data_IF_829301522825
#
_entry.id   IF_829301522825
#
_cell.length_a   1.000
_cell.length_b   1.000
_cell.length_c   1.000
_cell.angle_alpha   90.00
_cell.angle_beta   90.00
_cell.angle_gamma   90.00
#
_symmetry.space_group_name_H-M   'P 1'
#
loop_
_entity.id
_entity.type
_entity.pdbx_description
1 polymer ?
#
# COMPACT_ATOMS: atom_id res chain seq x y z
N UNK A 1 0.22 -7.03 5.27
CA UNK A 1 0.41 -7.76 6.59
C UNK A 1 1.57 -8.74 6.17
N UNK A 2 1.71 -9.08 4.78
CA UNK A 2 3.00 -10.39 4.73
C UNK A 2 3.95 -10.27 5.44
N UNK A 3 4.28 -8.82 5.29
CA UNK A 3 5.90 -8.58 5.55
C UNK A 3 5.99 -8.29 7.64
N UNK A 4 4.85 -8.36 7.87
CA UNK A 4 4.42 -8.17 9.37
C UNK A 4 4.34 -9.51 10.17
N UNK A 5 4.40 -10.47 8.91
CA UNK A 5 4.50 -11.93 9.66
C UNK A 5 5.22 -12.73 9.25
N UNK A 6 6.48 -12.23 8.24
CA UNK A 6 7.25 -12.99 7.89
C UNK A 6 8.87 -12.13 8.31
N UNK A 7 8.96 -10.96 8.50
CA UNK A 7 9.84 -10.24 8.82
C UNK A 7 10.46 -9.76 10.35
N UNK A 8 11.63 -10.65 10.95
CA UNK A 8 11.47 -11.05 12.02
C UNK A 8 11.15 -12.12 12.73
N UNK A 9 9.79 -12.57 11.83
CA UNK A 9 9.99 -13.91 12.25
C UNK A 9 10.81 -15.25 12.87
N UNK A 10 10.71 -15.26 14.10
CA UNK A 10 11.79 -16.63 15.28
C UNK A 10 11.56 -16.73 15.91
N UNK A 11 11.43 -18.31 16.11
CA UNK A 11 11.13 -18.86 17.07
C UNK A 11 11.40 -19.02 18.26
N UNK A 12 10.60 -18.82 19.54
CA UNK A 12 10.48 -18.69 20.86
C UNK A 12 10.81 -17.37 21.51
N UNK A 13 10.60 -16.41 20.66
CA UNK A 13 10.04 -14.61 21.18
C UNK A 13 8.86 -13.92 20.23
N UNK A 14 9.02 -12.99 20.31
CA UNK A 14 7.62 -11.97 19.74
C UNK A 14 8.93 -11.19 19.08
N UNK A 15 8.36 -10.98 17.40
CA UNK A 15 8.93 -10.16 16.85
C UNK A 15 9.20 -8.79 17.45
N UNK A 16 10.07 -8.12 17.07
CA UNK A 16 10.24 -6.42 17.92
C UNK A 16 10.16 -5.28 16.53
N UNK A 17 10.78 -5.97 15.33
CA UNK A 17 11.08 -5.30 13.76
C UNK A 17 9.77 -5.26 13.33
N UNK A 18 9.64 -4.26 12.65
CA UNK A 18 8.09 -3.68 11.73
C UNK A 18 8.38 -4.71 10.69
N UNK A 19 9.69 -4.46 9.72
CA UNK A 19 10.53 -5.41 9.04
C UNK A 19 9.41 -4.97 7.47
N UNK A 20 9.55 -3.55 7.00
CA UNK A 20 8.34 -2.61 6.47
C UNK A 20 10.42 -1.94 5.53
N UNK A 21 9.95 -1.72 4.69
CA UNK A 21 11.21 -0.87 3.73
C UNK A 21 10.94 0.33 4.48
N UNK A 22 11.66 1.37 4.16
CA UNK A 22 11.73 3.16 4.34
C UNK A 22 10.97 3.84 3.21
N UNK A 23 9.68 3.43 3.92
CA UNK A 23 8.62 4.45 2.92
C UNK A 23 8.54 5.59 2.50
N UNK A 24 9.06 6.20 4.07
CA UNK A 24 8.64 7.50 4.17
C UNK A 24 9.96 8.50 3.22
N UNK A 25 11.38 7.72 3.88
CA UNK A 25 12.30 8.46 3.03
C UNK A 25 12.48 8.16 1.55
N UNK A 26 11.82 7.30 0.86
CA UNK A 26 11.49 7.36 -0.44
C UNK A 26 10.52 7.89 -0.68
N UNK A 27 9.41 8.07 -0.21
CA UNK A 27 8.23 9.47 -0.56
C UNK A 27 9.22 10.56 -0.41
N UNK A 28 9.97 11.09 0.62
CA UNK A 28 11.25 12.41 0.67
C UNK A 28 11.86 12.48 -0.47
N UNK A 29 12.29 11.43 -1.15
CA UNK A 29 13.21 11.55 -1.80
C UNK A 29 12.41 11.43 -3.45
N UNK A 30 11.20 11.41 -3.56
CA UNK A 30 10.44 11.78 -4.89
C UNK A 30 10.45 10.17 -5.39
N UNK A 31 10.73 9.11 -4.64
CA UNK A 31 10.33 7.66 -5.37
C UNK A 31 9.15 7.00 -5.51
N UNK A 32 8.22 6.79 -6.39
CA UNK A 32 6.89 6.14 -6.52
C UNK A 32 7.15 5.35 -5.70
N UNK A 33 5.99 5.12 -5.08
CA UNK A 33 5.79 4.21 -3.82
C UNK A 33 3.99 3.30 -4.24
N UNK A 34 4.11 2.13 -3.98
CA UNK A 34 2.76 1.75 -3.63
C UNK A 34 2.18 1.00 -2.60
N UNK A 35 1.98 0.43 -2.05
CA UNK A 35 1.14 -0.84 -1.24
C UNK A 35 0.63 -1.93 -1.95
N UNK A 36 1.39 -3.24 -1.78
CA UNK A 36 0.61 -4.76 -2.17
C UNK A 36 -0.01 -5.23 -0.91
N UNK A 37 -1.18 -6.14 -1.14
CA UNK A 37 -1.12 -7.20 0.31
C UNK A 37 -0.46 -8.35 -0.23
N UNK A 38 0.54 -8.47 -1.17
CA UNK A 38 1.28 -9.50 -1.42
C UNK A 38 0.79 -11.09 -1.44
N UNK A 39 0.01 -11.10 -0.53
CA UNK A 39 -0.43 -12.93 -0.42
C UNK A 39 -1.71 -12.80 0.11
N UNK A 40 -2.44 -13.67 -0.10
CA UNK A 40 -3.90 -13.93 0.43
C UNK A 40 -4.63 -15.27 0.20
N UNK A 41 -4.39 -15.68 1.77
CA UNK A 41 -5.01 -16.84 1.82
C UNK A 41 -4.14 -18.35 1.16
N UNK A 42 -2.69 -18.09 1.39
CA UNK A 42 -1.78 -19.06 0.77
C UNK A 42 -0.88 -19.50 1.82
N UNK A 43 0.24 -20.06 1.08
CA UNK A 43 1.28 -20.83 1.91
C UNK A 43 2.35 -19.82 2.80
N UNK A 44 2.05 -18.48 1.79
CA UNK A 44 2.96 -17.56 2.97
C UNK A 44 2.41 -16.53 4.19
N UNK A 45 0.96 -16.04 3.50
CA UNK A 45 -0.04 -15.64 4.15
C UNK A 45 -1.01 -16.30 4.46
N UNK A 46 -1.48 -17.05 5.77
CA UNK A 46 -2.97 -17.21 5.78
C UNK A 46 -4.28 -16.11 5.60
N UNK A 47 -3.84 -15.15 5.81
CA UNK A 47 -4.56 -14.18 6.14
C UNK A 47 -4.33 -12.92 4.49
N UNK A 48 -5.95 -12.48 4.80
CA UNK A 48 -5.94 -11.14 3.61
C UNK A 48 -7.28 -11.06 2.93
N UNK A 49 -7.48 -10.36 2.18
CA UNK A 49 -9.16 -10.11 1.90
C UNK A 49 -8.93 -9.78 0.71
N UNK A 50 -7.89 -9.23 -0.16
CA UNK A 50 -7.71 -8.22 -1.65
C UNK A 50 -7.81 -7.39 -1.75
N UNK A 51 -8.20 -6.45 -0.65
CA UNK A 51 -8.88 -5.33 -0.20
C UNK A 51 -8.08 -4.30 -0.01
N UNK A 52 -7.67 -3.22 -0.85
CA UNK A 52 -6.69 -2.41 -0.81
C UNK A 52 -6.76 -1.56 0.29
N UNK A 53 -8.55 -1.12 0.72
CA UNK A 53 -8.41 -0.50 2.23
C UNK A 53 -7.83 -1.48 3.53
N UNK A 54 -7.90 -2.35 3.39
CA UNK A 54 -7.16 -3.55 4.10
C UNK A 54 -5.68 -3.40 4.35
N UNK A 55 -5.01 -3.21 3.08
CA UNK A 55 -3.44 -2.92 2.85
C UNK A 55 -3.45 -1.51 3.68
N UNK A 56 -4.21 -0.19 3.45
CA UNK A 56 -3.71 0.86 3.16
C UNK A 56 -4.13 0.77 5.21
N UNK A 57 -5.01 0.46 6.16
CA UNK A 57 -4.97 0.33 7.15
C UNK A 57 -3.74 -0.19 8.15
N UNK A 58 -3.50 -1.50 7.18
CA UNK A 58 -2.16 -2.21 7.88
C UNK A 58 -1.26 -1.19 7.53
N UNK A 59 -0.76 -0.57 6.55
CA UNK A 59 0.12 0.91 6.36
C UNK A 59 -0.07 1.45 7.46
N UNK A 60 -1.52 1.72 7.71
CA UNK A 60 -1.62 3.09 8.79
C UNK A 60 -0.44 2.74 10.21
N UNK A 61 -0.25 1.30 10.56
CA UNK A 61 0.02 0.87 12.13
C UNK A 61 1.31 0.89 11.90
N UNK A 62 1.56 0.06 10.37
CA UNK A 62 3.16 -0.61 10.14
C UNK A 62 3.92 0.61 9.63
N UNK A 63 3.55 1.35 8.75
CA UNK A 63 4.68 2.70 8.44
C UNK A 63 4.30 3.73 9.49
N UNK A 64 3.43 3.99 9.94
CA UNK A 64 2.87 5.48 10.92
C UNK A 64 2.15 6.81 10.29
N UNK A 65 1.58 5.84 9.14
CA UNK A 65 1.21 7.14 8.27
C UNK A 65 0.20 7.90 8.55
N UNK A 66 0.18 9.26 8.19
CA UNK A 66 -0.66 10.51 8.69
C UNK A 66 -1.77 10.53 7.62
N UNK A 67 -2.72 11.36 7.54
CA UNK A 67 -3.61 11.96 6.26
C UNK A 67 -4.04 10.74 6.08
N UNK A 68 -4.38 9.93 6.20
CA UNK A 68 -4.25 8.66 5.38
C UNK A 68 -5.50 8.61 4.21
N UNK A 69 -6.75 9.05 4.15
CA UNK A 69 -7.70 9.38 3.24
C UNK A 69 -6.99 10.32 1.85
N UNK A 70 -6.93 11.55 2.80
CA UNK A 70 -6.18 12.63 1.61
C UNK A 70 -5.76 12.63 1.25
N UNK A 71 -3.71 12.08 1.86
CA UNK A 71 -2.64 11.76 0.96
C UNK A 71 -2.39 10.08 0.85
N UNK A 72 -2.53 9.48 1.60
CA UNK A 72 -2.07 8.18 1.64
C UNK A 72 -2.51 6.86 0.74
N UNK A 73 -3.93 7.58 0.26
CA UNK A 73 -5.29 6.81 -0.34
C UNK A 73 -4.20 6.64 -1.49
N UNK A 74 -3.43 7.54 -2.14
CA UNK A 74 -2.52 7.47 -3.37
C UNK A 74 -1.42 6.12 -3.20
N UNK A 75 -0.95 5.32 -2.27
CA UNK A 75 -0.37 4.72 -2.31
C UNK A 75 -1.35 2.97 -2.28
N UNK A 76 -2.64 3.29 -2.89
CA UNK A 76 -3.70 2.31 -3.28
C UNK A 76 -4.26 2.60 -4.66
N UNK A 77 -4.06 4.10 -5.13
CA UNK A 77 -4.49 4.08 -6.23
C UNK A 77 -3.70 4.77 -7.38
N UNK A 78 -2.78 5.06 -6.84
CA UNK A 78 -1.72 6.19 -8.21
C UNK A 78 -1.34 5.11 -9.12
N UNK A 79 -2.17 5.00 -10.23
CA UNK A 79 -1.93 4.50 -11.79
C UNK A 79 -0.50 4.75 -12.14
N UNK A 80 0.09 5.97 -11.98
CA UNK A 80 1.06 6.64 -12.56
C UNK A 80 2.48 6.04 -11.92
N UNK A 81 2.67 5.93 -10.66
CA UNK A 81 3.47 5.04 -9.94
C UNK A 81 3.65 3.55 -10.22
N UNK A 82 2.03 3.11 -10.63
CA UNK A 82 2.14 1.47 -11.26
C UNK A 82 2.85 1.47 -12.36
N UNK A 83 2.39 2.00 -13.59
CA UNK A 83 2.45 1.52 -14.86
C UNK A 83 3.88 2.70 -14.84
N UNK A 84 4.28 3.88 -14.81
CA UNK A 84 5.15 4.54 -14.93
C UNK A 84 5.28 5.17 -16.05
N UNK A 85 3.79 5.16 -16.95
CA UNK A 85 3.04 5.74 -17.76
C UNK A 85 2.68 7.43 -17.66
N UNK A 86 3.79 8.61 -18.66
CA UNK A 86 2.87 10.03 -17.93
C UNK A 86 1.42 9.87 -18.43
N UNK A 87 0.37 9.18 -19.39
CA UNK A 87 -1.03 9.33 -19.53
C UNK A 87 -1.69 8.41 -18.35
N UNK A 88 -1.27 8.22 -17.55
CA UNK A 88 -1.71 8.05 -16.05
C UNK A 88 -1.78 8.86 -15.13
N UNK A 89 -0.99 9.95 -15.22
CA UNK A 89 -0.47 10.95 -14.19
C UNK A 89 -1.87 11.70 -14.30
N UNK A 90 -2.83 11.98 -15.12
CA UNK A 90 -3.97 12.57 -14.82
C UNK A 90 -5.14 11.81 -15.23
N UNK A 91 -5.43 11.39 -14.08
CA UNK A 91 -6.69 10.11 -14.00
C UNK A 91 -8.33 10.77 -14.49
N UNK A 92 -8.42 12.01 -14.46
CA UNK A 92 -9.56 12.79 -14.61
C UNK A 92 -9.41 13.77 -15.76
N UNK A 93 -8.69 12.92 -16.93
CA UNK A 93 -8.75 14.37 -18.19
C UNK A 93 -9.55 13.62 -19.17
N UNK A 94 -10.06 14.91 -19.50
CA UNK A 94 -11.49 15.34 -20.27
C UNK A 94 -11.08 14.33 -21.66
N UNK A 95 -11.83 13.26 -22.00
CA UNK A 95 -11.91 12.54 -23.11
C UNK A 95 -11.22 10.93 -22.66
N UNK A 96 -10.90 11.33 -21.43
CA UNK A 96 -10.34 9.48 -20.51
C UNK A 96 -11.31 8.60 -20.32
N UNK A 97 -11.14 7.81 -20.34
CA UNK A 97 -11.99 6.83 -19.76
C UNK A 97 -12.81 6.75 -18.23
N UNK A 98 -14.14 6.78 -17.89
CA UNK A 98 -14.80 7.44 -16.86
C UNK A 98 -14.37 6.05 -15.87
N UNK A 99 -13.55 5.59 -15.37
CA UNK A 99 -13.27 4.85 -14.19
C UNK A 99 -12.50 4.72 -12.87
N UNK A 100 -14.02 4.40 -12.11
CA UNK A 100 -14.05 5.84 -11.15
C UNK A 100 -14.64 4.67 -9.79
N UNK A 101 -14.36 4.81 -8.54
CA UNK A 101 -14.89 4.50 -7.64
C UNK A 101 -14.72 5.20 -6.16
N UNK A 102 -15.88 5.13 -6.05
CA UNK A 102 -16.15 6.29 -4.57
C UNK A 102 -16.56 5.18 -3.38
N UNK A 103 -15.70 5.42 -2.60
CA UNK A 103 -15.63 5.11 -0.85
C UNK A 103 -17.20 6.23 -0.53
N UNK A 104 -17.69 4.94 0.52
CA UNK A 104 -18.74 6.62 1.71
C UNK A 104 -17.81 6.72 2.50
N UNK A 105 -17.58 7.74 3.29
CA UNK A 105 -17.00 8.20 4.26
C UNK A 105 -18.07 8.54 5.63
#
# INVERSE_FOLDING_TARGET
MTNLLLQDATFGRTPRQRGITLLHEAQAAGVATLLGCDNVQDAFCPAGSYDPLDTLACGLFSAQLSDLFDRQSRLICDRAALTGSPADAAPFAVGAAASVSDFPG
#
